data_IF_539981192335
#
_entry.id   IF_539981192335
#
_cell.length_a   1.000
_cell.length_b   1.000
_cell.length_c   1.000
_cell.angle_alpha   90.00
_cell.angle_beta   90.00
_cell.angle_gamma   90.00
#
_symmetry.space_group_name_H-M   'P 1'
#
loop_
_entity.id
_entity.type
_entity.pdbx_description
1 polymer ?
#
# COMPACT_ATOMS: atom_id res chain seq x y z
N UNK A 1 -20.93 12.88 -55.01
CA UNK A 1 -20.73 11.94 -53.99
C UNK A 1 -19.46 12.48 -53.60
N UNK A 2 -19.12 13.00 -51.80
CA UNK A 2 -17.82 13.77 -51.01
C UNK A 2 -18.56 14.09 -50.15
N UNK A 3 -18.67 12.80 -49.06
CA UNK A 3 -18.89 12.41 -47.81
C UNK A 3 -17.89 11.60 -46.94
N UNK A 4 -17.32 10.38 -47.29
CA UNK A 4 -16.57 9.06 -46.68
C UNK A 4 -15.36 9.34 -46.55
N UNK A 5 -14.83 10.59 -45.98
CA UNK A 5 -12.60 10.50 -46.13
C UNK A 5 -12.50 11.83 -44.48
N UNK A 6 -13.67 11.85 -43.44
CA UNK A 6 -13.55 12.48 -42.68
C UNK A 6 -13.44 11.74 -41.35
N UNK A 7 -13.78 10.66 -41.44
CA UNK A 7 -14.30 9.34 -40.22
C UNK A 7 -13.10 8.91 -39.76
N UNK A 8 -11.82 8.90 -40.21
CA UNK A 8 -10.51 7.75 -40.33
C UNK A 8 -9.52 8.92 -39.79
N UNK A 9 -9.59 10.29 -38.98
CA UNK A 9 -9.00 10.53 -38.19
C UNK A 9 -9.37 10.59 -36.62
N UNK A 10 -10.53 10.17 -36.43
CA UNK A 10 -10.29 10.58 -34.75
C UNK A 10 -10.12 9.38 -34.15
N UNK A 11 -9.96 7.89 -34.39
CA UNK A 11 -9.51 7.14 -34.14
C UNK A 11 -7.93 6.94 -33.02
N UNK A 12 -7.19 7.47 -34.22
CA UNK A 12 -5.66 7.33 -33.45
C UNK A 12 -5.63 8.33 -32.06
N UNK A 13 -6.53 9.24 -31.29
CA UNK A 13 -6.07 10.07 -30.39
C UNK A 13 -6.21 9.69 -28.84
N UNK A 14 -6.54 8.02 -28.76
CA UNK A 14 -6.54 7.17 -27.49
C UNK A 14 -5.73 6.23 -27.46
N UNK A 15 -4.94 6.58 -28.12
CA UNK A 15 -3.45 5.82 -27.38
C UNK A 15 -2.99 6.81 -25.99
N UNK A 16 -4.25 6.25 -25.29
CA UNK A 16 -3.71 6.14 -23.64
C UNK A 16 -2.14 6.38 -23.55
N UNK A 17 -1.74 7.65 -22.69
CA UNK A 17 -0.22 7.87 -21.78
C UNK A 17 -0.93 7.49 -20.94
N UNK A 18 -0.73 5.96 -20.40
CA UNK A 18 -0.28 5.64 -19.09
C UNK A 18 1.30 6.34 -18.85
N UNK A 19 1.04 7.74 -18.47
CA UNK A 19 2.44 8.24 -17.82
C UNK A 19 2.96 7.65 -17.15
N UNK A 20 3.48 6.71 -16.76
CA UNK A 20 4.38 5.58 -15.91
C UNK A 20 4.85 7.16 -15.06
N UNK A 21 4.95 7.15 -13.80
CA UNK A 21 5.05 8.54 -12.70
C UNK A 21 6.04 7.88 -12.28
N UNK A 22 7.52 8.41 -12.87
CA UNK A 22 8.59 8.79 -12.32
C UNK A 22 8.87 8.96 -11.07
N UNK A 23 8.91 8.69 -9.81
CA UNK A 23 9.20 8.79 -8.91
C UNK A 23 10.51 9.72 -8.82
N UNK A 24 10.44 10.76 -8.36
CA UNK A 24 12.12 11.33 -8.13
C UNK A 24 12.88 11.73 -6.91
N UNK A 25 11.74 11.23 -5.60
CA UNK A 25 12.30 11.09 -4.39
C UNK A 25 12.08 9.89 -3.76
N UNK A 26 13.07 9.91 -3.15
CA UNK A 26 13.00 8.67 -1.96
C UNK A 26 11.41 8.58 -1.24
N UNK A 27 10.71 9.96 -0.81
CA UNK A 27 10.31 10.30 -0.25
C UNK A 27 8.74 9.65 -0.97
N UNK A 28 9.03 10.17 -2.43
CA UNK A 28 7.48 9.52 -3.78
C UNK A 28 7.75 7.88 -3.67
N UNK A 29 8.93 7.82 -3.54
CA UNK A 29 9.22 6.01 -3.66
C UNK A 29 8.50 5.36 -2.51
N UNK A 30 8.70 5.56 -1.37
CA UNK A 30 8.78 5.08 -0.01
C UNK A 30 6.51 5.16 -0.48
N UNK A 31 5.91 6.16 -0.09
CA UNK A 31 4.55 6.67 -0.12
C UNK A 31 4.04 5.76 -1.28
N UNK A 32 4.58 5.29 -1.88
CA UNK A 32 4.17 4.81 -3.65
C UNK A 32 4.69 2.95 -3.27
N UNK A 33 5.71 2.56 -2.46
CA UNK A 33 6.13 1.14 -1.97
C UNK A 33 5.10 0.42 -1.04
N UNK A 34 4.89 1.09 -0.21
CA UNK A 34 4.01 0.65 1.02
C UNK A 34 2.63 0.09 0.60
N UNK A 35 2.15 0.88 -0.17
CA UNK A 35 1.02 -0.12 -0.66
C UNK A 35 1.08 -0.77 -1.48
N UNK A 36 1.94 -1.08 -1.99
CA UNK A 36 2.46 -1.93 -3.32
C UNK A 36 3.00 -3.42 -2.48
N UNK A 37 3.46 -3.15 -1.75
CA UNK A 37 3.86 -4.39 -0.50
C UNK A 37 3.26 -5.16 0.16
N UNK A 38 1.82 -4.24 0.60
CA UNK A 38 -0.09 -4.99 0.97
C UNK A 38 0.09 -6.01 -0.17
N UNK A 39 -0.10 -5.20 -1.53
CA UNK A 39 -0.41 -6.41 -2.46
C UNK A 39 0.29 -7.33 -2.88
N UNK A 40 1.42 -7.07 -3.04
CA UNK A 40 2.59 -8.08 -3.37
C UNK A 40 2.99 -9.08 -2.29
N UNK A 41 2.96 -8.60 -1.05
CA UNK A 41 3.05 -10.13 0.00
C UNK A 41 1.95 -9.93 0.75
N UNK A 42 0.56 -10.54 -0.17
CA UNK A 42 -0.65 -10.90 0.25
C UNK A 42 -0.61 -11.82 1.46
N UNK A 43 0.00 -12.80 1.11
CA UNK A 43 0.30 -14.08 2.22
C UNK A 43 0.70 -13.20 3.76
N UNK A 44 1.58 -12.41 3.77
CA UNK A 44 2.23 -11.65 4.92
C UNK A 44 0.87 -10.78 5.25
N UNK A 45 0.76 -10.37 4.49
CA UNK A 45 -1.17 -9.27 4.75
C UNK A 45 -2.03 -9.68 5.13
N UNK A 46 -1.97 -11.15 4.70
CA UNK A 46 -3.27 -11.96 5.18
C UNK A 46 -2.80 -12.46 6.78
N UNK A 47 -2.01 -13.15 6.51
CA UNK A 47 -1.21 -13.68 8.31
C UNK A 47 -1.22 -12.38 9.19
N UNK A 48 -1.45 -11.43 8.82
CA UNK A 48 -0.96 -10.14 9.31
C UNK A 48 -2.53 -9.73 10.08
N UNK A 49 -3.58 -9.59 9.07
CA UNK A 49 -4.66 -9.75 9.18
C UNK A 49 -5.88 -10.85 10.24
N UNK A 50 -4.97 -12.01 9.84
CA UNK A 50 -5.94 -13.09 10.68
C UNK A 50 -5.26 -12.66 12.22
N UNK A 51 -3.81 -12.32 12.73
CA UNK A 51 -3.65 -11.73 14.16
C UNK A 51 -4.53 -10.85 14.62
N UNK A 52 -4.77 -9.93 13.75
CA UNK A 52 -5.45 -8.59 14.49
C UNK A 52 -6.85 -9.65 14.70
N UNK A 53 -7.21 -9.93 13.94
CA UNK A 53 -8.93 -10.55 13.84
C UNK A 53 -8.66 -11.51 15.28
N UNK A 54 -7.51 -12.11 15.51
CA UNK A 54 -7.50 -13.44 16.94
C UNK A 54 -7.53 -11.97 17.97
N UNK A 55 -7.07 -11.19 17.71
CA UNK A 55 -6.74 -9.74 19.28
C UNK A 55 -7.70 -9.48 19.48
N UNK A 56 -8.69 -8.67 18.46
CA UNK A 56 -9.98 -8.55 18.20
C UNK A 56 -10.99 -9.23 18.82
N UNK A 57 -11.06 -10.50 18.10
CA UNK A 57 -11.88 -11.38 19.05
C UNK A 57 -12.29 -11.98 20.31
N UNK A 58 -10.24 -11.49 21.00
CA UNK A 58 -10.21 -11.36 22.52
C UNK A 58 -10.81 -10.34 22.98
N UNK A 59 -10.82 -9.22 22.25
CA UNK A 59 -11.69 -8.33 23.17
C UNK A 59 -13.41 -8.51 23.23
N UNK A 60 -14.08 -9.18 22.30
CA UNK A 60 -15.21 -9.76 22.23
C UNK A 60 -15.39 -10.50 23.51
N UNK A 61 -16.30 -10.24 24.56
CA UNK A 61 -16.29 -10.51 25.89
C UNK A 61 -15.49 -10.39 27.20
N UNK A 62 -14.43 -9.36 26.86
CA UNK A 62 -13.66 -9.14 28.06
C UNK A 62 -13.99 -7.54 28.73
N UNK A 63 -14.85 -7.91 29.72
CA UNK A 63 -14.92 -6.84 30.91
C UNK A 63 -13.75 -5.72 31.48
N UNK A 64 -12.82 -6.53 32.10
CA UNK A 64 -11.49 -6.21 33.00
C UNK A 64 -11.05 -5.13 31.86
N UNK A 65 -10.62 -3.94 32.35
CA UNK A 65 -10.10 -2.93 32.11
C UNK A 65 -8.55 -2.75 31.85
N UNK A 66 -8.14 -3.78 32.15
CA UNK A 66 -6.69 -3.93 32.28
C UNK A 66 -6.49 -4.98 31.21
N UNK A 67 -6.71 -5.88 31.36
CA UNK A 67 -7.05 -6.99 30.08
C UNK A 67 -7.47 -5.93 28.79
N UNK A 68 -8.06 -4.83 28.67
CA UNK A 68 -8.92 -4.50 27.38
C UNK A 68 -7.70 -3.42 27.12
N UNK A 69 -6.93 -2.87 27.87
CA UNK A 69 -5.26 -1.84 28.03
C UNK A 69 -4.57 -2.89 27.33
N UNK A 70 -4.15 -4.02 27.73
CA UNK A 70 -3.15 -5.11 27.24
C UNK A 70 -3.28 -5.25 25.87
N UNK A 71 -4.78 -5.88 25.29
CA UNK A 71 -5.31 -5.67 23.75
C UNK A 71 -5.05 -5.00 22.91
N UNK A 72 -5.11 -3.58 23.51
CA UNK A 72 -5.30 -2.53 22.54
C UNK A 72 -3.53 -2.39 22.48
N UNK A 73 -2.75 -2.28 23.28
CA UNK A 73 -1.18 -2.30 23.30
C UNK A 73 -0.78 -3.27 22.49
N UNK A 74 -1.39 -4.55 22.62
CA UNK A 74 -0.65 -5.81 21.87
C UNK A 74 -0.99 -5.66 20.16
N UNK A 75 -2.58 -4.88 19.70
CA UNK A 75 -3.01 -4.69 18.43
C UNK A 75 -2.13 -3.60 17.99
N UNK A 76 -2.02 -2.78 18.98
CA UNK A 76 -0.96 -1.39 18.19
C UNK A 76 0.36 -1.85 18.35
N UNK A 77 1.18 -2.79 18.79
CA UNK A 77 2.36 -3.18 18.46
C UNK A 77 2.13 -3.90 17.40
N UNK A 78 1.56 -4.92 16.64
CA UNK A 78 1.37 -5.82 15.79
C UNK A 78 1.19 -4.77 14.53
N UNK A 79 0.56 -4.06 14.54
CA UNK A 79 0.63 -3.08 13.85
C UNK A 79 1.65 -2.00 13.13
N UNK A 80 2.39 -1.77 14.29
CA UNK A 80 3.65 -1.43 14.27
C UNK A 80 4.85 -1.72 13.49
N UNK A 81 4.82 -3.36 14.26
CA UNK A 81 5.62 -4.49 13.63
C UNK A 81 5.51 -4.59 12.09
N UNK A 82 4.63 -4.63 12.18
CA UNK A 82 3.87 -5.05 10.67
C UNK A 82 4.30 -3.76 9.68
N UNK A 83 4.19 -2.71 10.09
CA UNK A 83 4.54 -1.44 8.88
C UNK A 83 5.98 -1.22 9.11
N UNK A 84 6.41 -1.25 10.30
CA UNK A 84 8.01 -1.06 10.33
C UNK A 84 8.99 -2.07 9.58
N UNK A 85 8.33 -3.15 9.05
CA UNK A 85 8.91 -4.97 8.14
C UNK A 85 8.83 -4.37 7.01
N UNK A 86 7.38 -3.49 6.69
CA UNK A 86 7.19 -2.71 5.14
C UNK A 86 8.38 -1.56 5.07
N UNK A 87 8.50 -0.48 5.69
CA UNK A 87 9.33 0.52 5.92
C UNK A 87 11.03 0.13 5.64
N UNK A 88 10.88 -0.95 6.11
CA UNK A 88 12.25 -1.36 5.98
C UNK A 88 12.51 -1.61 4.43
N UNK A 89 11.60 -2.50 3.97
CA UNK A 89 11.46 -3.12 2.70
C UNK A 89 11.87 -1.41 1.72
N UNK A 90 10.88 -1.27 1.93
CA UNK A 90 10.71 0.30 1.01
C UNK A 90 11.83 0.98 1.40
N UNK A 91 12.49 1.32 2.44
CA UNK A 91 13.61 1.59 2.65
C UNK A 91 14.71 1.57 1.72
N UNK A 92 14.72 0.01 1.38
CA UNK A 92 15.45 -0.51 0.65
C UNK A 92 16.32 -0.54 -0.54
N UNK A 93 14.31 -0.41 -1.31
CA UNK A 93 14.12 -0.59 -2.50
C UNK A 93 13.84 0.89 -3.48
N UNK A 94 14.09 2.32 -2.51
CA UNK A 94 13.92 3.44 -2.42
C UNK A 94 15.68 4.04 -2.39
N UNK A 95 16.50 3.47 -1.71
CA UNK A 95 17.22 4.07 -1.59
C UNK A 95 18.54 4.03 -2.69
N UNK A 96 18.02 3.94 -4.32
CA UNK A 96 18.61 4.35 -5.54
C UNK A 96 17.91 5.48 -6.03
N UNK A 97 16.84 6.27 -5.11
CA UNK A 97 16.24 7.36 -5.42
C UNK A 97 16.99 8.32 -5.22
N UNK A 98 17.20 9.68 -6.07
CA UNK A 98 18.09 10.68 -5.70
C UNK A 98 17.27 11.74 -4.71
N UNK A 99 17.81 11.52 -3.67
CA UNK A 99 17.22 12.32 -2.69
C UNK A 99 16.80 13.61 -2.15
N UNK A 100 17.29 14.57 -3.10
CA UNK A 100 16.67 15.35 -3.88
C UNK A 100 17.50 16.00 -4.91
N UNK A 101 16.41 16.78 -5.64
CA UNK A 101 16.72 18.09 -6.48
C UNK A 101 16.37 19.30 -5.44
#
# INVERSE_FOLDING_TARGET
MKRTLVAMALLAMAATALAKEKMQTKAQCEGKCLPMLYELNADKTAAHQQRLKNIRAKKEGVTDPQKLKELAEAEEVEVEKFEAAHEKICRQMCSYFPDTL
#
